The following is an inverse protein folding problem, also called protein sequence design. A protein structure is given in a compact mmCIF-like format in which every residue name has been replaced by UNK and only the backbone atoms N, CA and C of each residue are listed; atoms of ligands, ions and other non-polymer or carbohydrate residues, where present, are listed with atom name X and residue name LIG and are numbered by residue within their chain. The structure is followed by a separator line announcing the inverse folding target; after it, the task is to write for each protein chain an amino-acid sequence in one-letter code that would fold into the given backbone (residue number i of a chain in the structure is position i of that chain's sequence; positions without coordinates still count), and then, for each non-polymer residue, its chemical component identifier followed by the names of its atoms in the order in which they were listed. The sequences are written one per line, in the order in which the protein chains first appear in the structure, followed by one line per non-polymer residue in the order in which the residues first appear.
data_IF_394781800710
#
_entry.id   IF_394781800710
#
_cell.length_a   1.000
_cell.length_b   1.000
_cell.length_c   1.000
_cell.angle_alpha   90.00
_cell.angle_beta   90.00
_cell.angle_gamma   90.00
#
_symmetry.space_group_name_H-M   'P 1'
#
loop_
_entity.id
_entity.type
_entity.pdbx_description
1 polymer ?
#
# COMPACT_ATOMS: atom_id res chain seq x y z
N UNK A 1 -17.18 12.43 -37.38
CA UNK A 1 -18.11 11.80 -36.04
C UNK A 1 -17.38 11.47 -35.01
N UNK A 2 -16.19 10.96 -35.14
CA UNK A 2 -15.95 10.01 -34.18
C UNK A 2 -14.53 11.31 -33.14
N UNK A 3 -14.31 12.31 -33.82
CA UNK A 3 -13.31 13.08 -33.07
C UNK A 3 -13.93 14.10 -31.80
N UNK A 4 -15.24 14.20 -31.63
CA UNK A 4 -16.06 14.45 -30.30
C UNK A 4 -16.10 13.67 -29.30
N UNK A 5 -15.97 12.47 -29.65
CA UNK A 5 -15.57 11.39 -28.73
C UNK A 5 -14.44 11.28 -27.57
N UNK A 6 -13.37 11.54 -28.69
CA UNK A 6 -12.00 11.07 -28.44
C UNK A 6 -11.21 12.85 -27.61
N UNK A 7 -11.70 13.80 -27.93
CA UNK A 7 -11.59 14.63 -27.17
C UNK A 7 -12.32 14.87 -25.99
N UNK A 8 -13.62 14.09 -25.84
CA UNK A 8 -14.04 14.19 -24.64
C UNK A 8 -13.46 13.41 -23.50
N UNK A 9 -12.78 12.26 -23.90
CA UNK A 9 -12.04 11.30 -23.21
C UNK A 9 -10.96 11.63 -23.26
N UNK A 10 -10.22 12.58 -23.63
CA UNK A 10 -8.67 13.05 -23.17
C UNK A 10 -9.02 14.35 -22.37
N UNK A 11 -10.23 15.21 -22.56
CA UNK A 11 -10.72 16.58 -21.45
C UNK A 11 -11.21 15.70 -20.01
N UNK A 12 -11.81 14.59 -19.97
CA UNK A 12 -12.07 13.58 -18.92
C UNK A 12 -10.89 13.07 -17.60
N UNK A 13 -10.59 12.60 -18.88
CA UNK A 13 -8.80 11.91 -18.53
C UNK A 13 -8.30 13.24 -17.86
N UNK A 14 -7.91 14.47 -18.55
CA UNK A 14 -7.05 15.69 -17.98
C UNK A 14 -7.96 16.09 -17.02
N UNK A 15 -8.80 16.58 -16.53
CA UNK A 15 -9.88 16.41 -15.67
C UNK A 15 -9.95 15.55 -14.52
N UNK A 16 -9.78 14.46 -14.63
CA UNK A 16 -8.82 12.76 -13.52
C UNK A 16 -8.03 12.98 -13.30
N UNK A 17 -6.84 14.29 -13.31
CA UNK A 17 -5.71 14.76 -12.64
C UNK A 17 -5.80 14.09 -11.85
N UNK A 18 -5.77 12.97 -11.13
CA UNK A 18 -5.10 12.49 -10.39
C UNK A 18 -3.60 12.82 -9.87
N UNK A 19 -3.25 13.51 -9.08
CA UNK A 19 -2.25 13.58 -8.36
C UNK A 19 -1.13 12.19 -8.85
N UNK A 20 -0.28 12.44 -9.21
CA UNK A 20 0.31 10.94 -9.23
C UNK A 20 0.54 10.57 -8.02
N UNK A 21 0.05 9.08 -7.47
CA UNK A 21 0.07 8.82 -6.06
C UNK A 21 1.94 8.02 -6.09
N UNK A 22 2.16 7.49 -7.03
CA UNK A 22 3.70 6.84 -6.90
C UNK A 22 4.59 8.75 -7.38
N UNK A 23 4.60 9.33 -6.56
CA UNK A 23 5.05 10.49 -6.26
C UNK A 23 5.82 9.77 -4.98
N UNK A 24 7.29 9.38 -5.57
CA UNK A 24 8.15 8.59 -4.93
C UNK A 24 8.65 8.49 -3.39
N UNK A 25 8.23 9.31 -2.29
CA UNK A 25 7.54 9.62 -1.00
C UNK A 25 6.81 8.60 -0.36
N UNK A 26 5.72 8.04 -0.93
CA UNK A 26 5.48 6.31 -0.46
C UNK A 26 6.43 5.38 -0.85
N UNK A 27 6.98 5.33 -1.47
CA UNK A 27 8.21 4.17 -1.49
C UNK A 27 9.56 4.06 -0.84
N UNK A 28 9.85 5.78 -0.21
CA UNK A 28 10.65 5.96 0.48
C UNK A 28 10.52 5.63 2.00
N UNK A 29 9.31 6.03 2.47
CA UNK A 29 8.02 5.70 3.54
C UNK A 29 8.59 4.43 3.92
N UNK A 30 8.22 3.58 2.86
CA UNK A 30 8.07 2.10 3.24
C UNK A 30 9.54 1.48 3.21
N UNK A 31 10.48 2.36 2.02
CA UNK A 31 11.93 1.65 2.57
C UNK A 31 12.18 1.66 3.60
N UNK A 32 11.70 3.20 4.17
CA UNK A 32 12.34 3.27 5.74
C UNK A 32 12.10 2.43 6.56
N UNK A 33 10.26 2.34 6.64
CA UNK A 33 9.96 1.55 7.38
C UNK A 33 10.29 0.04 7.41
N UNK A 34 10.66 -0.67 6.43
CA UNK A 34 11.50 -2.00 5.96
C UNK A 34 12.94 -1.60 6.74
N UNK A 35 13.43 -0.72 6.45
CA UNK A 35 14.99 -0.92 7.28
C UNK A 35 15.12 -0.64 8.67
N UNK A 36 14.24 0.50 8.93
CA UNK A 36 13.93 0.38 10.77
C UNK A 36 13.21 -0.71 11.23
N UNK A 37 12.53 -1.69 10.29
CA UNK A 37 11.97 -3.14 11.06
C UNK A 37 13.11 -3.90 11.39
N UNK A 38 14.57 -4.07 10.17
CA UNK A 38 15.26 -4.74 10.28
C UNK A 38 16.66 -4.72 10.92
N UNK A 39 16.82 -3.01 11.00
CA UNK A 39 17.64 -2.63 11.59
C UNK A 39 17.44 -2.63 13.80
N UNK A 40 16.11 -2.65 13.75
CA UNK A 40 16.01 -3.00 15.26
C UNK A 40 16.15 -4.02 16.16
N UNK A 41 15.87 -5.26 15.16
CA UNK A 41 16.07 -6.62 16.10
C UNK A 41 17.85 -7.07 15.88
N UNK A 42 18.72 -6.29 14.91
CA UNK A 42 19.88 -6.84 14.53
C UNK A 42 20.75 -5.83 15.92
N UNK A 43 20.14 -4.30 16.02
CA UNK A 43 20.73 -3.52 17.34
C UNK A 43 20.58 -4.28 18.70
N UNK A 44 19.38 -5.25 18.55
CA UNK A 44 19.17 -5.50 19.97
C UNK A 44 19.72 -7.00 20.21
N UNK A 45 19.89 -7.88 19.05
CA UNK A 45 21.35 -8.45 19.18
C UNK A 45 22.79 -8.37 19.35
N UNK A 46 23.02 -7.41 19.25
CA UNK A 46 24.11 -7.01 19.09
C UNK A 46 24.55 -6.29 20.49
N UNK A 47 23.42 -5.29 20.73
CA UNK A 47 23.45 -5.27 22.55
C UNK A 47 23.80 -6.65 23.68
N UNK A 48 22.94 -7.58 22.96
CA UNK A 48 22.81 -9.05 23.88
C UNK A 48 24.12 -9.18 24.19
N UNK A 49 24.54 -9.48 22.94
CA UNK A 49 26.15 -10.26 22.95
C UNK A 49 27.22 -9.10 23.75
N UNK A 50 26.97 -7.74 23.64
CA UNK A 50 27.58 -6.99 24.01
C UNK A 50 27.77 -6.95 25.26
N UNK A 51 26.81 -7.19 26.35
CA UNK A 51 26.01 -7.36 27.66
C UNK A 51 26.02 -8.42 28.39
N UNK A 52 26.06 -9.18 27.35
CA UNK A 52 26.65 -10.88 27.88
C UNK A 52 27.85 -11.09 28.20
N UNK A 53 28.56 -10.61 27.49
CA UNK A 53 29.91 -10.64 28.05
C UNK A 53 30.99 -9.85 29.00
N UNK A 54 30.17 -8.98 29.87
CA UNK A 54 30.86 -8.37 30.66
C UNK A 54 29.76 -8.12 32.02
N UNK A 55 30.56 -8.31 32.81
CA UNK A 55 29.78 -8.17 34.42
C UNK A 55 29.47 -6.85 35.08
N UNK A 56 30.30 -5.78 34.11
CA UNK A 56 30.12 -4.45 35.01
C UNK A 56 28.66 -3.87 34.97
N UNK A 57 28.16 -3.07 36.23
CA UNK A 57 26.97 -2.66 36.23
C UNK A 57 26.99 -1.31 35.42
N UNK A 58 27.76 -0.79 34.72
CA UNK A 58 27.60 0.29 33.92
C UNK A 58 27.70 0.19 32.32
N UNK A 59 27.95 -0.93 32.14
CA UNK A 59 28.04 -1.26 30.68
C UNK A 59 26.40 -2.21 30.78
N UNK A 60 26.31 -2.91 31.53
CA UNK A 60 24.89 -3.61 31.31
C UNK A 60 23.68 -2.44 31.66
N UNK A 61 23.80 -1.36 32.40
CA UNK A 61 23.12 -0.16 32.57
C UNK A 61 23.09 0.24 30.89
N UNK A 62 23.56 0.62 29.93
CA UNK A 62 23.80 1.28 28.95
C UNK A 62 23.49 0.30 28.02
N UNK A 63 23.76 -0.96 27.92
CA UNK A 63 23.39 -1.67 27.11
C UNK A 63 21.96 -2.27 27.04
N UNK A 64 21.47 -1.54 28.51
CA UNK A 64 19.16 -2.14 28.80
C UNK A 64 19.03 -0.52 28.20
N UNK A 65 19.52 0.65 27.89
CA UNK A 65 19.11 1.90 27.53
C UNK A 65 19.13 1.31 25.71
N UNK A 66 20.51 1.06 25.40
CA UNK A 66 20.33 0.90 23.88
C UNK A 66 19.34 -0.53 23.48
N UNK A 67 18.85 -1.16 24.44
CA UNK A 67 18.08 -2.52 23.56
C UNK A 67 16.82 -1.70 23.89
N UNK A 68 16.22 -0.92 24.75
CA UNK A 68 14.78 -0.22 24.99
C UNK A 68 15.09 0.97 23.66
N UNK A 69 15.86 1.51 23.58
CA UNK A 69 16.16 2.49 22.24
C UNK A 69 15.57 2.00 20.66
N UNK A 70 16.47 0.54 20.69
CA UNK A 70 16.21 -0.59 19.40
C UNK A 70 14.72 -1.09 19.49
N UNK A 71 13.87 -1.34 20.51
CA UNK A 71 12.51 -1.61 20.13
C UNK A 71 11.79 -1.18 20.22
N UNK A 72 12.19 0.48 20.22
CA UNK A 72 11.20 1.71 20.29
C UNK A 72 11.23 1.68 18.70
N UNK A 73 12.81 1.66 18.45
CA UNK A 73 13.08 1.61 16.96
C UNK A 73 12.32 0.92 15.56
N UNK A 74 12.38 -0.32 16.53
CA UNK A 74 11.92 -1.52 15.38
C UNK A 74 9.90 -1.88 15.42
N UNK A 75 9.38 -1.02 16.93
CA UNK A 75 7.74 -0.93 16.75
C UNK A 75 7.42 0.22 16.09
N UNK A 76 8.30 1.39 15.94
CA UNK A 76 8.00 2.18 15.03
C UNK A 76 7.98 2.21 14.00
N UNK A 77 9.16 1.47 13.24
CA UNK A 77 9.76 0.78 11.94
C UNK A 77 8.62 -0.40 11.63
N UNK A 78 8.33 -1.18 12.50
CA UNK A 78 6.91 -2.15 12.14
C UNK A 78 5.52 -1.21 12.15
N UNK A 79 5.43 0.12 12.44
CA UNK A 79 3.78 0.55 12.46
C UNK A 79 4.20 1.73 10.72
N UNK A 80 5.51 2.10 10.61
CA UNK A 80 5.69 2.47 9.24
C UNK A 80 5.46 1.38 8.02
N UNK A 81 5.83 0.28 8.50
CA UNK A 81 6.10 -0.54 7.15
C UNK A 81 4.23 -0.90 7.21
N UNK A 82 3.74 -1.33 8.51
CA UNK A 82 2.46 -1.49 7.97
C UNK A 82 1.31 -0.64 7.38
N UNK A 83 1.97 0.54 7.45
CA UNK A 83 0.72 1.77 7.33
C UNK A 83 0.81 1.80 6.06
N UNK A 84 2.41 1.73 5.29
CA UNK A 84 2.09 2.27 4.13
C UNK A 84 2.17 0.93 2.97
N UNK A 85 2.64 -0.60 3.69
CA UNK A 85 2.02 -1.44 3.17
C UNK A 85 0.66 -1.59 2.75
N UNK A 86 0.21 -1.75 3.54
CA UNK A 86 -1.73 -1.38 3.94
C UNK A 86 -2.23 -0.11 2.81
N UNK A 87 -1.70 0.50 2.51
CA UNK A 87 -2.54 1.29 1.81
C UNK A 87 -2.04 1.17 0.38
N UNK A 88 -0.86 0.60 0.17
CA UNK A 88 -0.68 -0.08 -1.44
C UNK A 88 -1.29 -1.42 -1.88
N UNK A 89 -1.53 -1.70 -1.07
CA UNK A 89 -2.50 -3.28 -0.99
C UNK A 89 -3.58 -2.96 -1.07
N UNK A 90 -4.58 -2.42 0.09
CA UNK A 90 -5.81 -1.93 -0.65
C UNK A 90 -5.82 -1.09 -1.44
N UNK A 91 -4.84 -0.19 -2.47
CA UNK A 91 -5.47 0.60 -3.39
C UNK A 91 -5.26 -0.47 -4.71
N UNK A 92 -4.51 -1.02 -4.65
CA UNK A 92 -4.69 -2.51 -5.51
C UNK A 92 -5.41 -2.93 -5.73
N UNK A 93 -5.80 -3.69 -4.41
CA UNK A 93 -7.33 -4.62 -3.97
C UNK A 93 -8.46 -3.32 -4.34
N UNK A 94 -8.76 -2.28 -4.01
CA UNK A 94 -10.00 -1.60 -4.34
C UNK A 94 -10.29 -1.13 -5.87
N UNK A 95 -8.51 -0.95 -6.66
CA UNK A 95 -8.83 -0.94 -8.08
C UNK A 95 -9.08 -2.07 -9.00
N UNK A 96 -9.01 -3.26 -8.16
CA UNK A 96 -9.15 -4.78 -8.57
C UNK A 96 -11.07 -4.97 -9.03
N UNK A 97 -10.77 -4.50 -7.32
CA UNK A 97 -12.46 -4.90 -7.52
C UNK A 97 -13.48 -3.82 -7.94
N UNK A 98 -13.05 -2.70 -8.30
CA UNK A 98 -13.84 -1.85 -8.64
C UNK A 98 -13.75 -2.25 -10.67
N UNK A 99 -12.83 -2.85 -11.15
CA UNK A 99 -12.75 -3.53 -12.48
C UNK A 99 -13.75 -4.29 -12.16
N UNK A 100 -13.63 -5.79 -10.99
CA UNK A 100 -14.40 -6.50 -11.64
C UNK A 100 -16.20 -6.23 -11.37
N UNK A 101 -16.37 -5.44 -10.65
CA UNK A 101 -17.96 -4.67 -10.64
C UNK A 101 -18.28 -4.13 -11.78
N UNK A 102 -17.41 -3.28 -12.02
CA UNK A 102 -17.22 -2.69 -13.90
C UNK A 102 -18.17 -3.96 -14.99
N UNK A 103 -17.04 -4.77 -14.85
CA UNK A 103 -17.46 -6.10 -15.89
C UNK A 103 -18.67 -6.65 -15.41
N UNK A 104 -19.18 -6.94 -14.44
CA UNK A 104 -20.61 -7.73 -13.99
C UNK A 104 -21.54 -6.30 -14.18
N UNK A 105 -21.22 -5.75 -14.10
CA UNK A 105 -22.20 -4.56 -14.32
C UNK A 105 -22.62 -4.00 -16.02
N UNK A 106 -21.85 -4.13 -16.92
CA UNK A 106 -21.91 -4.80 -18.33
C UNK A 106 -22.17 -5.71 -19.00
N UNK A 107 -21.92 -6.88 -18.64
CA UNK A 107 -22.53 -8.09 -18.66
C UNK A 107 -24.09 -8.13 -18.53
N UNK A 108 -24.41 -7.51 -17.52
CA UNK A 108 -25.89 -7.36 -16.90
C UNK A 108 -26.39 -6.23 -18.03
N UNK A 109 -26.29 -5.47 -17.87
CA UNK A 109 -26.71 -4.25 -19.06
C UNK A 109 -26.90 -5.06 -20.51
N UNK A 110 -26.15 -5.71 -20.84
CA UNK A 110 -25.99 -6.21 -22.12
C UNK A 110 -27.33 -7.46 -22.43
N UNK A 111 -27.14 -8.23 -21.46
CA UNK A 111 -28.39 -9.48 -21.43
C UNK A 111 -29.85 -8.78 -21.14
N UNK A 112 -29.91 -7.35 -20.82
CA UNK A 112 -31.20 -6.51 -20.75
C UNK A 112 -31.33 -6.11 -21.97
N UNK A 113 -30.15 -5.94 -22.69
CA UNK A 113 -30.68 -5.49 -23.92
C UNK A 113 -30.88 -6.42 -25.32
N UNK A 114 -30.59 -7.92 -24.80
CA UNK A 114 -30.76 -9.29 -25.53
C UNK A 114 -32.34 -9.36 -25.26
N UNK A 115 -32.80 -9.63 -24.45
CA UNK A 115 -34.28 -9.35 -24.08
C UNK A 115 -35.17 -8.73 -24.31
N UNK A 116 -35.08 -7.64 -23.85
CA UNK A 116 -36.10 -6.86 -24.61
C UNK A 116 -36.17 -7.09 -26.27
N UNK A 117 -34.88 -7.03 -26.59
CA UNK A 117 -34.51 -7.54 -28.23
C UNK A 117 -35.45 -8.74 -28.72
N UNK A 118 -35.21 -9.24 -28.05
CA UNK A 118 -36.36 -11.20 -28.09
C UNK A 118 -37.66 -10.86 -28.29
N UNK A 119 -38.02 -10.19 -27.32
CA UNK A 119 -39.40 -9.65 -26.78
C UNK A 119 -40.05 -8.62 -28.06
N UNK A 120 -39.16 -7.62 -28.75
CA UNK A 120 -39.54 -7.43 -29.64
C UNK A 120 -39.88 -8.16 -31.08
N UNK A 121 -39.07 -8.55 -31.01
CA UNK A 121 -38.33 -9.78 -32.41
C UNK A 121 -39.91 -10.69 -32.78
N UNK A 122 -40.82 -10.95 -31.14
CA UNK A 122 -41.35 -11.93 -31.68
C UNK A 122 -42.65 -11.32 -31.98
N UNK A 123 -43.03 -10.48 -31.91
CA UNK A 123 -44.82 -9.79 -32.11
C UNK A 123 -44.52 -9.64 -33.27
#
# INVERSE_FOLDING_TARGET
MTEARADRFVRELAELKIADPAAGRSQLWLRLGTLLLVLGPVLAVVAFLMSHSTRDPLVQRDAITLVGGAVVAAVVGAALFLRYSLTGFLRFWLARQAFDLAVFADRVNHKEVEHDGSFTASR
#
